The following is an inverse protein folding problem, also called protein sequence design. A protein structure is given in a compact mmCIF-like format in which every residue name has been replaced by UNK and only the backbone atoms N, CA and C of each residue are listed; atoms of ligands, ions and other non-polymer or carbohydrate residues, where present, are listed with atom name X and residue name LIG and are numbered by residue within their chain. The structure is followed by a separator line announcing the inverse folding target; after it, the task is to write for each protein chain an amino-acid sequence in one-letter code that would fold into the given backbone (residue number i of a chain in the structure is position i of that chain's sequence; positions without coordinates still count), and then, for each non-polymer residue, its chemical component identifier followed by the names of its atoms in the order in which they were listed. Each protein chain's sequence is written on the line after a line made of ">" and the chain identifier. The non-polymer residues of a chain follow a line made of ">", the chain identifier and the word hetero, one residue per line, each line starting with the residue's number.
data_IF_871952724570
#
_entry.id   IF_871952724570
#
_cell.length_a   1.000
_cell.length_b   1.000
_cell.length_c   1.000
_cell.angle_alpha   90.00
_cell.angle_beta   90.00
_cell.angle_gamma   90.00
#
_symmetry.space_group_name_H-M   'P 1'
#
loop_
_entity.id
_entity.type
_entity.pdbx_description
1 polymer ?
#
# COMPACT_ATOMS: atom_id res chain seq x y z
N UNK A 1 -23.07 -8.18 5.07
CA UNK A 1 -22.03 -8.49 4.12
C UNK A 1 -21.32 -6.92 4.07
N UNK A 2 -20.46 -7.06 3.03
CA UNK A 2 -19.88 -5.63 2.71
C UNK A 2 -20.74 -4.79 2.43
N UNK A 3 -21.75 -4.66 1.47
CA UNK A 3 -22.86 -4.34 1.43
C UNK A 3 -24.05 -3.52 2.44
N UNK A 4 -23.59 -4.69 3.14
CA UNK A 4 -24.40 -4.03 4.55
C UNK A 4 -23.27 -2.75 4.98
N UNK A 5 -22.11 -2.74 4.82
CA UNK A 5 -21.06 -1.64 5.26
C UNK A 5 -20.94 -0.31 4.46
N UNK A 6 -21.41 -0.51 3.49
CA UNK A 6 -21.88 0.01 1.99
C UNK A 6 -20.18 0.88 2.05
N UNK A 7 -19.01 -0.18 2.10
CA UNK A 7 -17.62 -0.19 1.82
C UNK A 7 -17.28 -0.44 -0.35
N UNK A 8 -18.16 -0.91 -0.37
CA UNK A 8 -17.87 -1.45 -1.98
C UNK A 8 -19.05 -0.52 -2.75
N UNK A 9 -18.05 -0.48 -4.33
CA UNK A 9 -18.93 0.29 -4.94
C UNK A 9 -20.03 0.11 -5.52
N UNK A 10 -20.92 0.64 -5.09
CA UNK A 10 -22.51 0.20 -5.89
C UNK A 10 -22.77 0.36 -6.93
N UNK A 11 -23.27 -0.68 -7.70
CA UNK A 11 -23.01 -0.73 -9.00
C UNK A 11 -24.34 0.27 -9.54
N UNK A 12 -25.34 0.14 -9.22
CA UNK A 12 -26.32 1.71 -9.57
C UNK A 12 -26.11 2.54 -9.52
N UNK A 13 -25.37 3.25 -8.65
CA UNK A 13 -24.86 4.40 -8.42
C UNK A 13 -23.44 4.36 -9.35
N UNK A 14 -22.27 3.88 -9.66
CA UNK A 14 -22.10 4.27 -10.75
C UNK A 14 -22.47 3.94 -11.66
N UNK A 15 -23.37 2.92 -12.28
CA UNK A 15 -24.06 3.31 -13.78
C UNK A 15 -24.19 4.56 -14.23
N UNK A 16 -25.60 5.21 -12.69
CA UNK A 16 -25.78 6.28 -12.65
C UNK A 16 -24.94 7.36 -13.12
N UNK A 17 -23.84 7.09 -12.82
CA UNK A 17 -22.75 8.08 -13.25
C UNK A 17 -21.94 8.19 -14.45
N UNK A 18 -22.66 7.15 -14.81
CA UNK A 18 -22.08 7.18 -16.60
C UNK A 18 -20.79 6.08 -16.32
N UNK A 19 -20.45 5.23 -15.30
CA UNK A 19 -19.23 4.56 -15.07
C UNK A 19 -19.16 3.06 -15.85
N UNK A 20 -18.92 3.33 -16.89
CA UNK A 20 -18.48 1.20 -17.26
C UNK A 20 -17.78 0.25 -15.89
N UNK A 21 -18.73 -0.61 -16.47
CA UNK A 21 -18.31 -1.90 -15.07
C UNK A 21 -16.84 -2.12 -15.03
N UNK A 22 -16.01 -2.18 -16.00
CA UNK A 22 -14.39 -1.96 -15.96
C UNK A 22 -13.65 -1.37 -15.41
N UNK A 23 -14.39 -0.19 -14.95
CA UNK A 23 -13.75 0.98 -14.60
C UNK A 23 -14.49 1.68 -13.04
N UNK A 24 -15.13 0.47 -12.61
CA UNK A 24 -15.69 0.83 -11.16
C UNK A 24 -14.33 0.97 -10.37
N UNK A 25 -13.37 0.44 -10.09
CA UNK A 25 -12.49 0.45 -9.45
C UNK A 25 -11.33 1.72 -9.77
N UNK A 26 -10.96 3.00 -9.16
CA UNK A 26 -10.36 3.78 -9.43
C UNK A 26 -10.30 4.34 -8.52
N UNK A 27 -8.63 4.41 -7.41
CA UNK A 27 -8.11 4.57 -6.98
C UNK A 27 -7.67 5.85 -7.42
N UNK A 28 -7.72 7.10 -6.31
CA UNK A 28 -7.28 8.56 -6.37
C UNK A 28 -8.42 9.55 -7.40
N UNK A 29 -9.36 8.84 -8.05
CA UNK A 29 -10.53 9.32 -9.02
C UNK A 29 -11.60 10.49 -7.75
N UNK A 30 -11.81 11.44 -8.29
CA UNK A 30 -12.46 12.18 -7.62
C UNK A 30 -13.73 11.67 -7.61
N UNK A 31 -14.60 10.57 -8.40
CA UNK A 31 -15.58 9.81 -8.49
C UNK A 31 -15.46 8.55 -7.72
N UNK A 32 -14.86 8.18 -7.25
CA UNK A 32 -14.44 6.90 -6.15
C UNK A 32 -15.51 6.91 -5.03
N UNK A 33 -16.31 5.95 -5.24
CA UNK A 33 -16.76 5.63 -4.00
C UNK A 33 -17.00 4.17 -3.16
N UNK A 34 -15.71 3.76 -3.43
CA UNK A 34 -16.39 2.47 -2.84
C UNK A 34 -14.83 1.44 -3.74
N UNK A 35 -14.55 0.43 -2.83
CA UNK A 35 -13.62 -0.48 -3.36
C UNK A 35 -14.54 -1.63 -4.42
N UNK A 36 -14.18 -2.09 -5.04
CA UNK A 36 -14.18 -3.25 -6.12
C UNK A 36 -13.84 -4.71 -5.49
N UNK A 37 -14.76 -5.76 -5.16
CA UNK A 37 -14.72 -7.18 -4.49
C UNK A 37 -13.66 -7.48 -5.55
N UNK A 38 -12.80 -8.65 -5.05
CA UNK A 38 -12.43 -9.56 -5.94
C UNK A 38 -12.03 -10.23 -4.83
N UNK A 39 -11.52 -11.47 -5.79
CA UNK A 39 -10.62 -13.38 -5.11
C UNK A 39 -9.53 -13.09 -5.53
N UNK A 40 -8.74 -14.42 -5.12
CA UNK A 40 -7.43 -14.71 -5.56
C UNK A 40 -6.35 -14.74 -5.03
N UNK A 41 -5.54 -14.82 -5.12
CA UNK A 41 -4.38 -14.64 -4.19
C UNK A 41 -2.97 -15.68 -5.05
N UNK A 42 -1.72 -15.34 -4.07
CA UNK A 42 -0.52 -16.31 -4.47
C UNK A 42 -0.11 -16.77 -3.22
N UNK A 43 1.55 -16.74 -3.85
CA UNK A 43 2.41 -17.54 -2.84
C UNK A 43 3.71 -16.64 -2.96
N UNK A 44 4.72 -15.96 -1.79
CA UNK A 44 6.64 -16.09 -2.41
C UNK A 44 7.05 -16.97 -1.29
N UNK A 45 8.14 -17.48 -1.96
CA UNK A 45 9.14 -17.91 -1.34
C UNK A 45 10.12 -17.43 -0.77
N UNK A 46 10.22 -17.24 0.54
CA UNK A 46 11.51 -16.51 1.08
C UNK A 46 12.58 -17.43 2.05
N UNK A 47 13.45 -17.30 1.52
CA UNK A 47 15.16 -17.84 1.34
C UNK A 47 16.06 -17.28 2.20
N UNK A 48 17.17 -17.43 3.10
CA UNK A 48 17.86 -16.73 3.43
C UNK A 48 18.79 -16.85 2.37
N UNK A 49 19.24 -15.43 2.34
CA UNK A 49 20.60 -15.25 1.46
C UNK A 49 21.52 -16.52 1.21
N UNK A 50 22.24 -16.56 2.24
CA UNK A 50 23.27 -17.83 2.07
C UNK A 50 22.71 -19.07 1.25
N UNK A 51 21.24 -19.53 1.63
CA UNK A 51 20.59 -20.33 0.97
C UNK A 51 20.14 -20.19 -0.55
N UNK A 52 19.86 -19.17 -0.74
CA UNK A 52 19.81 -18.73 -2.11
C UNK A 52 20.84 -18.64 -2.91
N UNK A 53 22.24 -17.91 -2.61
CA UNK A 53 23.50 -18.29 -2.97
C UNK A 53 24.01 -19.71 -3.05
N UNK A 54 24.12 -20.47 -1.93
CA UNK A 54 24.50 -22.06 -2.12
C UNK A 54 23.80 -22.63 -3.03
N UNK A 55 22.60 -22.63 -3.32
CA UNK A 55 22.05 -23.54 -4.16
C UNK A 55 21.43 -22.59 -5.80
N UNK A 56 21.75 -21.50 -5.54
CA UNK A 56 21.78 -20.66 -6.75
C UNK A 56 20.52 -20.60 -7.58
N UNK A 57 19.24 -20.33 -6.23
CA UNK A 57 18.48 -19.66 -6.35
C UNK A 57 18.31 -18.42 -7.03
N UNK A 58 17.00 -18.59 -8.38
CA UNK A 58 16.84 -16.63 -8.37
C UNK A 58 16.08 -15.77 -7.81
N UNK A 59 16.96 -14.89 -7.28
CA UNK A 59 16.81 -13.77 -6.38
C UNK A 59 16.02 -12.81 -7.09
N UNK A 60 14.70 -12.48 -6.45
CA UNK A 60 13.61 -11.40 -7.81
C UNK A 60 13.77 -9.95 -6.55
N UNK A 61 13.84 -10.21 -5.13
CA UNK A 61 13.86 -9.23 -4.71
C UNK A 61 14.65 -9.51 -3.47
N UNK A 62 15.22 -8.30 -2.71
CA UNK A 62 15.66 -8.21 -1.20
C UNK A 62 14.82 -7.33 -0.23
N UNK A 63 13.91 -8.20 0.69
CA UNK A 63 12.71 -7.65 1.67
C UNK A 63 14.04 -6.98 2.22
N UNK A 64 14.00 -5.50 2.69
CA UNK A 64 14.90 -4.49 3.51
C UNK A 64 14.18 -4.06 4.47
N UNK A 65 13.10 -4.67 4.65
CA UNK A 65 12.00 -3.76 5.83
C UNK A 65 10.91 -4.23 5.74
N UNK A 66 9.92 -4.96 6.99
CA UNK A 66 9.02 -5.32 7.11
C UNK A 66 8.41 -5.93 7.96
N UNK A 67 7.32 -4.45 8.70
CA UNK A 67 6.43 -4.56 9.90
C UNK A 67 5.31 -4.32 9.97
N UNK A 68 4.53 -5.06 10.49
CA UNK A 68 2.80 -4.86 10.99
C UNK A 68 2.61 -3.79 12.08
N UNK A 69 1.90 -2.82 12.38
CA UNK A 69 1.52 -1.86 13.02
C UNK A 69 -0.03 -1.86 13.64
N UNK A 70 -0.79 -1.22 14.82
CA UNK A 70 -2.02 -0.90 15.11
C UNK A 70 -1.93 0.26 15.52
N UNK A 71 -3.39 1.12 14.99
CA UNK A 71 -3.63 2.19 15.04
C UNK A 71 -4.24 2.73 16.44
N UNK A 72 -3.99 2.16 17.51
CA UNK A 72 -4.81 2.56 18.80
C UNK A 72 -6.48 2.76 18.78
N UNK A 73 -6.39 3.44 19.79
CA UNK A 73 -8.26 3.46 20.12
C UNK A 73 -8.68 3.98 18.89
N UNK A 74 -10.28 3.50 18.40
CA UNK A 74 -10.52 4.28 17.71
C UNK A 74 -11.71 3.71 17.76
N UNK A 75 -13.06 4.59 17.77
CA UNK A 75 -14.71 4.29 17.83
C UNK A 75 -15.13 3.76 16.53
N UNK A 76 -14.89 3.78 15.31
CA UNK A 76 -15.33 3.24 13.67
C UNK A 76 -13.95 2.25 13.71
N UNK A 77 -14.78 0.89 13.24
CA UNK A 77 -14.06 -0.20 13.61
C UNK A 77 -13.00 0.12 11.69
N UNK A 78 -14.00 0.31 10.84
CA UNK A 78 -13.51 0.12 9.22
C UNK A 78 -12.41 1.48 9.05
N UNK A 79 -12.66 2.51 9.54
CA UNK A 79 -11.92 4.03 9.51
C UNK A 79 -10.30 3.94 9.49
N UNK A 80 -9.55 4.10 8.83
CA UNK A 80 -7.92 3.84 8.31
C UNK A 80 -7.02 4.73 9.17
N UNK A 81 -6.17 3.97 10.12
CA UNK A 81 -5.67 5.13 10.88
C UNK A 81 -4.05 5.65 10.60
N UNK A 82 -3.03 5.70 11.25
CA UNK A 82 -1.79 6.01 10.68
C UNK A 82 -0.42 5.91 11.39
N UNK A 83 -0.93 4.46 12.11
CA UNK A 83 -0.15 3.67 12.90
C UNK A 83 1.23 3.44 12.78
N UNK A 84 1.06 3.43 10.99
CA UNK A 84 2.60 2.74 10.56
C UNK A 84 3.39 3.74 10.30
N UNK A 85 2.97 4.81 10.97
CA UNK A 85 4.16 6.16 10.44
C UNK A 85 5.22 5.82 11.88
N UNK A 86 4.83 5.15 12.11
CA UNK A 86 6.08 4.14 13.79
C UNK A 86 6.91 3.90 13.07
N UNK A 87 7.25 3.29 11.52
CA UNK A 87 8.33 2.63 10.96
C UNK A 87 9.12 4.11 11.00
N UNK A 88 8.95 5.30 10.84
CA UNK A 88 9.84 6.34 10.10
C UNK A 88 10.35 7.26 11.62
N UNK A 89 9.92 6.81 12.89
CA UNK A 89 9.89 7.57 14.01
C UNK A 89 11.51 7.56 14.34
N UNK A 90 12.17 8.71 14.99
CA UNK A 90 13.26 8.78 15.01
C UNK A 90 14.00 9.06 13.50
N UNK A 91 13.42 9.66 12.49
CA UNK A 91 13.82 10.04 11.18
C UNK A 91 15.02 9.52 10.59
N UNK A 92 15.98 9.81 10.32
CA UNK A 92 17.12 9.00 9.86
C UNK A 92 17.80 7.65 10.84
N UNK A 93 17.16 7.99 12.21
CA UNK A 93 17.54 6.97 13.12
C UNK A 93 16.56 5.89 12.99
N UNK A 94 15.53 6.07 12.55
CA UNK A 94 14.31 5.07 12.68
C UNK A 94 14.75 3.85 12.14
N UNK A 95 13.99 2.72 12.53
CA UNK A 95 14.35 1.04 11.80
C UNK A 95 14.43 1.16 10.65
N UNK A 96 13.60 1.80 9.55
CA UNK A 96 13.20 2.15 8.49
C UNK A 96 14.27 2.26 7.78
N UNK A 97 14.66 3.45 8.26
CA UNK A 97 15.76 4.24 7.66
C UNK A 97 17.05 3.18 7.98
N UNK A 98 17.33 3.10 9.15
CA UNK A 98 18.78 2.10 9.33
C UNK A 98 18.68 0.72 8.66
N UNK A 99 17.70 0.07 8.41
CA UNK A 99 17.30 -1.12 7.79
C UNK A 99 18.02 -0.96 5.96
N UNK A 100 17.12 -0.04 5.40
CA UNK A 100 17.61 0.16 4.44
C UNK A 100 18.90 0.60 4.32
N UNK A 101 19.45 1.34 4.81
CA UNK A 101 20.73 2.27 4.50
C UNK A 101 21.98 1.28 5.14
N UNK A 102 21.80 -0.20 5.68
CA UNK A 102 22.96 -1.85 5.71
C UNK A 102 22.43 -2.05 4.39
N UNK A 103 21.88 -2.08 3.35
CA UNK A 103 21.71 -2.21 2.39
C UNK A 103 22.53 -1.02 1.06
N UNK A 104 22.42 0.14 1.32
CA UNK A 104 22.95 1.13 0.98
C UNK A 104 21.93 2.59 0.12
N UNK A 105 20.62 1.66 0.58
CA UNK A 105 19.36 2.21 0.10
C UNK A 105 19.05 3.60 1.18
N UNK A 106 19.24 4.95 0.59
CA UNK A 106 19.01 5.94 1.11
C UNK A 106 17.26 6.57 0.30
N UNK A 107 16.53 7.75 1.18
CA UNK A 107 15.26 8.02 1.32
C UNK A 107 15.06 8.36 -0.14
N UNK A 108 16.07 8.85 -0.91
CA UNK A 108 15.72 9.45 -2.43
C UNK A 108 16.04 8.07 -3.48
N UNK A 109 16.54 7.26 -3.50
CA UNK A 109 16.04 6.03 -3.88
C UNK A 109 15.14 5.23 -4.05
N UNK A 110 14.45 5.28 -2.91
CA UNK A 110 13.19 4.92 -2.79
C UNK A 110 12.36 5.14 -4.03
N UNK A 111 11.79 5.00 -5.07
CA UNK A 111 11.43 5.88 -6.42
C UNK A 111 10.00 5.14 -6.77
N UNK A 112 9.86 4.23 -6.29
CA UNK A 112 8.23 3.79 -6.48
C UNK A 112 7.79 3.33 -5.10
N UNK A 113 5.96 4.12 -4.45
CA UNK A 113 5.10 3.17 -3.97
C UNK A 113 4.17 2.66 -4.61
N UNK A 114 3.76 0.96 -4.36
CA UNK A 114 2.84 0.46 -4.50
C UNK A 114 1.94 0.79 -3.62
N UNK A 115 0.89 2.27 -3.63
CA UNK A 115 0.24 2.10 -2.70
C UNK A 115 -0.90 0.89 -2.86
N UNK A 116 -1.98 0.62 -1.48
CA UNK A 116 -2.77 0.30 -1.13
C UNK A 116 -4.40 0.54 -1.81
N UNK A 117 -4.69 2.22 -1.98
CA UNK A 117 -5.69 2.49 -2.99
C UNK A 117 -6.45 1.91 -2.81
N UNK A 118 -7.69 1.32 -1.98
CA UNK A 118 -8.66 0.85 -1.90
C UNK A 118 -9.66 1.39 -2.92
N UNK A 119 -9.32 2.33 -3.61
CA UNK A 119 -11.20 3.33 -4.25
C UNK A 119 -11.94 4.20 -3.88
N UNK A 120 -11.48 4.04 -1.80
CA UNK A 120 -12.38 4.52 -1.14
C UNK A 120 -11.94 5.70 -0.82
N UNK A 121 -13.00 6.83 -0.48
CA UNK A 121 -12.96 8.04 0.05
C UNK A 121 -12.10 8.29 1.17
N UNK A 122 -12.45 7.68 2.01
CA UNK A 122 -11.31 7.59 3.60
C UNK A 122 -9.51 6.74 3.49
N UNK A 123 -9.38 5.99 2.29
CA UNK A 123 -8.27 5.46 2.82
C UNK A 123 -7.51 6.14 1.68
N UNK A 124 -7.60 6.53 0.62
CA UNK A 124 -6.82 6.94 -0.76
C UNK A 124 -6.02 8.71 -0.22
N UNK A 125 -6.85 9.43 0.59
CA UNK A 125 -6.36 10.43 1.02
C UNK A 125 -5.22 9.99 2.72
N UNK A 126 -5.98 9.40 3.24
CA UNK A 126 -5.47 8.82 4.66
C UNK A 126 -3.67 7.85 4.06
N UNK A 127 -3.78 7.62 3.43
CA UNK A 127 -2.15 6.61 2.71
C UNK A 127 -1.12 8.09 2.35
N UNK A 128 -2.05 8.36 1.04
CA UNK A 128 -1.40 9.62 0.93
C UNK A 128 -0.27 10.52 1.97
N UNK A 129 -1.31 10.52 2.85
CA UNK A 129 -0.80 11.86 4.26
C UNK A 129 0.38 10.91 4.66
N UNK A 130 0.62 9.31 4.89
CA UNK A 130 1.06 8.64 5.27
C UNK A 130 2.15 8.46 4.94
N UNK A 131 2.24 8.13 3.11
CA UNK A 131 3.35 8.56 3.06
C UNK A 131 4.19 9.44 2.56
N UNK A 132 3.51 10.83 2.08
CA UNK A 132 4.17 12.32 2.72
C UNK A 132 4.84 12.38 3.97
N UNK A 133 4.66 11.79 5.22
CA UNK A 133 4.58 12.27 6.60
C UNK A 133 6.15 11.28 6.80
N UNK A 134 5.73 9.66 6.22
CA UNK A 134 7.15 9.00 6.19
C UNK A 134 8.20 9.78 5.51
N UNK A 135 8.33 9.91 4.17
CA UNK A 135 9.06 10.76 3.71
C UNK A 135 9.80 11.81 4.11
N UNK A 136 8.83 13.09 4.16
CA UNK A 136 9.33 14.21 5.33
C UNK A 136 10.35 13.52 6.48
N UNK A 137 9.82 12.73 7.25
CA UNK A 137 10.64 11.91 8.58
C UNK A 137 11.93 11.43 7.74
N UNK A 138 11.74 10.60 7.36
CA UNK A 138 13.15 10.32 6.46
C UNK A 138 14.11 10.83 5.98
N UNK A 139 13.65 12.73 5.94
CA UNK A 139 14.52 13.53 4.92
C UNK A 139 14.97 13.16 3.92
N UNK A 140 13.60 12.97 3.02
CA UNK A 140 13.66 12.69 1.74
C UNK A 140 13.76 13.92 0.94
N UNK A 141 14.25 14.70 -0.41
CA UNK A 141 14.99 15.70 -0.42
C UNK A 141 13.53 16.10 -0.89
N UNK A 142 13.15 17.68 -1.25
CA UNK A 142 12.23 18.35 -1.90
C UNK A 142 12.38 18.28 -3.45
N UNK A 143 10.97 18.04 -3.91
CA UNK A 143 10.44 17.46 -5.40
C UNK A 143 11.47 16.35 -5.63
N UNK A 144 12.26 15.12 -4.83
CA UNK A 144 12.38 13.92 -5.15
C UNK A 144 11.29 13.12 -5.81
N UNK A 145 11.09 13.02 -7.07
CA UNK A 145 9.33 12.53 -7.19
C UNK A 145 9.32 11.16 -6.59
N UNK A 146 7.96 10.94 -6.25
CA UNK A 146 7.74 9.35 -5.79
C UNK A 146 6.63 8.65 -7.14
N UNK A 147 6.78 7.72 -7.85
CA UNK A 147 5.96 7.45 -8.52
C UNK A 147 5.08 6.08 -7.93
N UNK A 148 3.89 6.82 -7.81
CA UNK A 148 2.72 5.89 -7.45
C UNK A 148 1.58 4.92 -8.38
N UNK A 149 2.02 3.44 -7.80
CA UNK A 149 1.28 2.53 -9.02
C UNK A 149 0.46 1.68 -7.66
N UNK A 150 -0.89 2.03 -8.39
CA UNK A 150 -2.34 1.53 -7.44
C UNK A 150 -3.09 0.40 -8.65
N UNK A 151 -2.53 -0.34 -8.43
CA UNK A 151 -2.51 -2.08 -9.28
C UNK A 151 -4.32 -2.27 -8.79
N UNK A 152 -4.91 -1.68 -8.05
CA UNK A 152 -6.41 -2.50 -7.50
C UNK A 152 -7.63 -1.91 -8.33
N UNK A 153 -6.98 -0.80 -9.49
CA UNK A 153 -7.66 -0.32 -10.34
C UNK A 153 -7.83 -1.39 -11.59
N UNK A 154 -6.84 -2.21 -11.91
CA UNK A 154 -6.80 -3.43 -12.38
C UNK A 154 -7.28 -4.39 -11.82
N UNK A 155 -7.18 -4.95 -10.61
CA UNK A 155 -7.07 -6.37 -10.30
C UNK A 155 -8.75 -6.55 -9.28
N UNK A 156 -8.97 -5.43 -8.59
CA UNK A 156 -9.86 -4.83 -7.59
C UNK A 156 -9.24 -5.40 -6.38
N UNK A 157 -9.84 -5.89 -5.39
CA UNK A 157 -9.19 -5.78 -3.98
C UNK A 157 -9.63 -7.28 -3.53
N UNK A 158 -8.82 -8.07 -3.20
CA UNK A 158 -8.81 -9.65 -2.58
C UNK A 158 -8.48 -9.79 -1.22
N UNK A 159 -9.04 -8.83 -0.51
CA UNK A 159 -8.73 -8.50 0.64
C UNK A 159 -8.02 -9.32 1.37
N UNK A 160 -7.34 -10.66 1.74
CA UNK A 160 -6.45 -11.06 2.03
C UNK A 160 -5.12 -11.15 1.28
N UNK A 161 -5.42 -11.20 0.22
CA UNK A 161 -4.92 -12.22 -1.10
C UNK A 161 -3.92 -10.76 -1.52
N UNK A 162 -4.64 -9.29 -0.97
CA UNK A 162 -4.16 -7.80 -1.78
C UNK A 162 -2.31 -8.10 -1.65
N UNK A 163 -2.02 -8.35 -0.61
CA UNK A 163 -0.29 -8.04 -0.10
C UNK A 163 0.67 -9.09 -1.01
N UNK A 164 0.39 -10.14 -1.88
CA UNK A 164 0.95 -10.56 -2.90
C UNK A 164 0.70 -10.56 -4.17
N UNK A 165 0.01 -9.73 -4.56
CA UNK A 165 -0.36 -9.12 -5.72
C UNK A 165 0.42 -7.67 -6.00
N UNK A 166 0.99 -7.31 -4.88
CA UNK A 166 1.48 -5.60 -4.78
C UNK A 166 2.84 -6.04 -4.47
N UNK A 167 3.70 -7.43 -4.18
CA UNK A 167 5.18 -8.13 -3.84
C UNK A 167 4.94 -8.17 -5.68
#
# INVERSE_FOLDING_TARGET
>A
GFGDMAATADTEMMRSKGISDAKFSRANDRRRLGFLEAQGGGTVLLARGDLALKMGLPVLAVVGYAQSFADGVHTSIPAPGLGALGAGRGGRDSVLARSLAKLGVGPDDIAVISKHDTSTLANDPNETELHERLADSMGRSAGAPLFIVSQKSLTGHAKGGAAVFQM
#
